data_IF_825985363483
#
_entry.id   IF_825985363483
#
_cell.length_a   1.000
_cell.length_b   1.000
_cell.length_c   1.000
_cell.angle_alpha   90.00
_cell.angle_beta   90.00
_cell.angle_gamma   90.00
#
_symmetry.space_group_name_H-M   'P 1'
#
loop_
_entity.id
_entity.type
_entity.pdbx_description
1 polymer ?
#
# COMPACT_ATOMS: atom_id res chain seq x y z
N UNK A 1 9.36 8.54 -1.67
CA UNK A 1 8.91 7.94 -1.16
C UNK A 1 7.18 7.21 -1.40
N UNK A 2 6.99 6.11 -1.82
CA UNK A 2 6.22 5.63 -2.05
C UNK A 2 4.79 5.75 -1.14
N UNK A 3 4.65 6.75 -0.28
CA UNK A 3 3.84 7.33 0.47
C UNK A 3 1.78 7.45 -0.01
N UNK A 4 2.17 7.06 -1.08
CA UNK A 4 0.45 8.14 -1.81
C UNK A 4 0.04 6.89 -2.95
N UNK A 5 -1.32 6.30 -3.04
CA UNK A 5 -2.18 5.60 -4.17
C UNK A 5 -3.22 5.82 -4.71
N UNK A 6 -3.30 5.21 -5.52
CA UNK A 6 -4.79 5.27 -5.65
C UNK A 6 -5.83 3.94 -5.65
N UNK A 7 -6.59 3.95 -5.45
CA UNK A 7 -7.53 2.53 -5.48
C UNK A 7 -8.64 2.70 -6.38
N UNK A 8 -9.10 2.55 -7.11
CA UNK A 8 -10.57 2.19 -7.93
C UNK A 8 -11.57 1.29 -7.88
N UNK A 9 -11.00 -0.31 -7.59
CA UNK A 9 -11.04 -1.47 -7.72
C UNK A 9 -12.36 -1.37 -6.92
N UNK A 10 -13.45 -2.32 -7.77
CA UNK A 10 -15.11 -2.38 -6.78
C UNK A 10 -14.64 -3.47 -6.04
N UNK A 11 -15.80 -3.71 -5.22
CA UNK A 11 -15.78 -4.74 -4.69
C UNK A 11 -15.68 -6.31 -5.32
N UNK A 12 -15.71 -6.56 -6.21
CA UNK A 12 -16.25 -7.66 -7.56
C UNK A 12 -15.12 -7.78 -7.55
N UNK A 13 -14.07 -6.69 -8.07
CA UNK A 13 -12.35 -6.97 -8.56
C UNK A 13 -11.83 -7.32 -7.57
N UNK A 14 -12.47 -6.72 -6.19
CA UNK A 14 -11.15 -7.14 -5.41
C UNK A 14 -11.21 -8.69 -4.86
N UNK A 15 -12.90 -8.95 -4.82
CA UNK A 15 -12.99 -10.03 -4.43
C UNK A 15 -12.09 -11.14 -5.42
N UNK A 16 -12.57 -10.94 -6.81
CA UNK A 16 -12.08 -11.57 -7.47
C UNK A 16 -10.67 -11.81 -8.00
N UNK A 17 -9.71 -11.10 -7.58
CA UNK A 17 -8.14 -10.84 -7.51
C UNK A 17 -7.83 -11.78 -6.43
N UNK A 18 -8.33 -11.25 -4.96
CA UNK A 18 -7.80 -11.75 -4.02
C UNK A 18 -8.05 -13.33 -3.16
N UNK A 19 -9.16 -13.79 -4.21
CA UNK A 19 -9.92 -14.72 -3.47
C UNK A 19 -10.68 -14.78 -2.19
N UNK A 20 -11.77 -13.28 -1.96
CA UNK A 20 -11.88 -13.03 -0.35
C UNK A 20 -13.02 -14.50 -0.31
N UNK A 21 -12.81 -14.58 1.43
CA UNK A 21 -14.16 -15.60 1.21
C UNK A 21 -15.36 -15.02 1.61
N UNK A 22 -16.58 -14.85 0.98
CA UNK A 22 -17.38 -13.64 0.45
C UNK A 22 -18.62 -14.36 1.65
N UNK A 23 -18.56 -15.36 1.70
CA UNK A 23 -19.81 -15.97 2.73
C UNK A 23 -19.97 -15.40 4.54
N UNK A 24 -19.01 -14.34 4.27
CA UNK A 24 -18.29 -13.89 6.03
C UNK A 24 -18.46 -12.35 5.59
N UNK A 25 -18.73 -11.73 4.69
CA UNK A 25 -18.93 -10.37 4.24
C UNK A 25 -19.56 -9.62 3.32
N UNK A 26 -20.51 -8.86 3.92
CA UNK A 26 -21.68 -7.92 3.07
C UNK A 26 -20.56 -7.42 1.94
N UNK A 27 -21.42 -7.26 0.40
CA UNK A 27 -21.06 -6.34 -0.42
C UNK A 27 -20.78 -5.15 0.02
N UNK A 28 -19.42 -4.33 -0.34
CA UNK A 28 -19.55 -3.30 -0.01
C UNK A 28 -19.29 -1.98 -1.16
N UNK A 29 -19.99 -0.70 -0.93
CA UNK A 29 -19.46 0.04 -1.72
C UNK A 29 -18.19 0.75 -1.57
N UNK A 30 -17.13 0.82 -2.61
CA UNK A 30 -15.98 1.40 -2.49
C UNK A 30 -16.11 2.54 -3.35
N UNK A 31 -15.88 3.83 -3.05
CA UNK A 31 -16.11 5.04 -4.05
C UNK A 31 -13.93 4.62 -4.66
N UNK A 32 -13.85 5.02 -5.44
CA UNK A 32 -12.79 5.34 -6.31
C UNK A 32 -11.98 6.15 -5.79
N UNK A 33 -10.37 5.99 -5.02
CA UNK A 33 -9.90 7.47 -4.46
C UNK A 33 -8.57 7.45 -5.40
N UNK A 34 -8.24 8.71 -5.92
CA UNK A 34 -7.16 9.17 -6.48
C UNK A 34 -6.05 9.94 -5.76
N UNK A 35 -6.13 10.08 -4.43
CA UNK A 35 -4.92 10.55 -3.56
C UNK A 35 -5.04 9.77 -2.08
N UNK A 36 -5.39 8.82 -1.99
CA UNK A 36 -4.81 7.77 -0.60
C UNK A 36 -3.60 8.71 -0.17
N UNK A 37 -3.95 9.19 1.22
CA UNK A 37 -2.66 9.86 1.64
C UNK A 37 -2.49 8.94 3.14
N UNK A 38 -1.06 9.06 3.81
CA UNK A 38 -0.67 8.68 5.21
C UNK A 38 -1.99 8.99 6.09
N UNK A 39 -1.87 7.92 7.06
CA UNK A 39 -2.82 8.10 8.45
C UNK A 39 -4.31 7.90 7.70
N UNK A 40 -4.48 7.63 6.34
CA UNK A 40 -5.90 7.76 6.10
C UNK A 40 -6.07 6.07 5.97
N UNK A 41 -7.79 5.86 6.43
CA UNK A 41 -8.05 4.51 6.88
C UNK A 41 -8.28 3.71 5.20
N UNK A 42 -7.61 2.70 4.98
CA UNK A 42 -7.35 1.95 3.83
C UNK A 42 -7.83 0.70 3.79
N UNK A 43 -8.61 -0.71 2.72
CA UNK A 43 -8.92 -1.71 3.18
C UNK A 43 -7.68 -2.81 2.31
N UNK A 44 -7.31 -2.89 3.64
CA UNK A 44 -6.23 -4.36 3.09
C UNK A 44 -7.25 -5.95 3.68
N UNK A 45 -6.33 -6.74 2.35
CA UNK A 45 -7.13 -8.21 2.52
C UNK A 45 -5.99 -8.37 3.55
N UNK A 46 -6.43 -9.57 4.55
CA UNK A 46 -5.44 -10.44 5.33
C UNK A 46 -6.12 -11.95 5.44
N UNK A 47 -5.40 -12.62 6.17
CA UNK A 47 -5.45 -13.84 6.37
C UNK A 47 -5.85 -14.50 7.51
N UNK A 48 -6.88 -15.19 8.11
CA UNK A 48 -7.10 -15.50 9.74
C UNK A 48 -7.95 -16.95 9.45
N UNK A 49 -7.84 -17.80 10.02
CA UNK A 49 -8.37 -19.19 9.84
C UNK A 49 -8.50 -19.46 8.59
N UNK A 50 -7.76 -19.69 7.93
CA UNK A 50 -7.65 -20.11 6.30
C UNK A 50 -9.19 -18.95 5.26
N UNK A 51 -9.57 -17.97 6.13
CA UNK A 51 -10.75 -17.00 5.22
C UNK A 51 -9.78 -15.38 5.01
N UNK A 52 -10.20 -15.16 3.94
CA UNK A 52 -9.75 -14.23 3.30
C UNK A 52 -10.65 -12.92 3.64
N UNK A 53 -10.40 -11.60 4.05
CA UNK A 53 -11.26 -10.57 4.87
C UNK A 53 -10.43 -9.28 4.16
N UNK A 54 -11.47 -8.73 3.82
CA UNK A 54 -10.88 -7.01 3.27
C UNK A 54 -11.63 -6.23 4.52
N UNK A 55 -10.18 -5.65 5.36
CA UNK A 55 -10.70 -5.42 6.15
C UNK A 55 -10.07 -3.78 6.34
N UNK A 56 -10.97 -2.90 7.23
CA UNK A 56 -10.25 -0.94 6.87
C UNK A 56 -9.55 -1.20 8.23
N UNK A 57 -8.38 -0.32 7.47
CA UNK A 57 -7.17 -0.05 8.45
C UNK A 57 -6.63 1.23 8.17
N UNK A 58 -6.17 2.09 9.41
CA UNK A 58 -5.20 3.26 9.50
C UNK A 58 -3.69 2.72 8.41
N UNK A 59 -3.61 3.48 7.17
CA UNK A 59 -2.55 3.57 6.96
C UNK A 59 -1.02 4.67 7.48
N UNK A 60 -0.25 3.77 8.30
CA UNK A 60 1.07 3.89 8.91
C UNK A 60 0.29 3.31 10.39
N UNK A 61 1.58 2.04 10.32
CA UNK A 61 1.86 0.51 11.21
C UNK A 61 1.59 1.80 12.51
N UNK A 62 0.87 1.15 13.40
CA UNK A 62 0.93 1.03 15.09
C UNK A 62 1.27 -0.29 15.55
N UNK A 63 2.30 -0.62 15.99
CA UNK A 63 2.76 -1.82 16.86
C UNK A 63 1.92 -2.15 18.05
N UNK A 64 1.31 -3.47 18.20
CA UNK A 64 0.76 -3.72 18.95
C UNK A 64 1.08 -3.43 20.50
N UNK A 65 2.68 -3.04 20.77
CA UNK A 65 3.32 -2.96 22.29
C UNK A 65 3.49 -1.26 21.95
N UNK A 66 3.49 -0.87 21.12
CA UNK A 66 3.54 1.11 21.32
C UNK A 66 2.86 1.85 22.25
N UNK A 67 3.72 2.21 23.20
CA UNK A 67 2.92 2.97 24.38
C UNK A 67 2.71 4.17 24.52
N UNK A 68 2.78 5.16 23.58
CA UNK A 68 2.46 6.41 23.28
C UNK A 68 0.96 6.22 22.47
N UNK A 69 0.23 7.50 22.10
CA UNK A 69 -0.63 7.98 21.17
C UNK A 69 -0.28 7.39 19.79
N UNK A 70 -1.03 7.08 18.76
CA UNK A 70 -0.64 6.63 17.53
C UNK A 70 -0.16 7.56 16.56
N UNK A 71 -0.70 9.43 17.15
CA UNK A 71 0.02 10.31 16.48
C UNK A 71 1.77 10.19 17.01
N UNK A 72 2.09 9.85 17.87
CA UNK A 72 3.34 9.75 18.50
C UNK A 72 4.43 8.87 17.42
N UNK A 73 3.74 7.72 16.96
CA UNK A 73 4.50 6.78 16.24
C UNK A 73 5.58 7.56 14.68
N UNK A 74 6.15 7.36 14.92
CA UNK A 74 7.49 7.10 13.75
C UNK A 74 6.89 7.30 12.62
N UNK A 75 7.40 7.76 11.18
CA UNK A 75 7.09 7.46 10.10
C UNK A 75 6.57 6.08 9.63
N UNK A 76 5.66 5.57 9.92
CA UNK A 76 5.87 3.99 9.72
C UNK A 76 5.06 3.56 8.37
N UNK A 77 4.64 4.51 7.55
CA UNK A 77 3.67 4.48 6.25
C UNK A 77 4.29 2.86 5.39
N UNK A 78 5.68 3.33 5.51
CA UNK A 78 6.38 2.21 4.90
C UNK A 78 7.45 1.80 5.55
N UNK A 79 7.73 0.27 5.08
CA UNK A 79 8.81 -0.40 5.59
C UNK A 79 9.61 -1.04 4.08
N UNK A 80 11.12 -0.82 4.62
CA UNK A 80 11.92 -1.26 3.60
C UNK A 80 12.17 -2.75 3.91
N UNK A 81 12.21 -3.42 2.79
CA UNK A 81 12.84 -4.71 2.37
C UNK A 81 13.68 -4.99 2.71
N UNK A 82 14.81 -4.73 3.41
CA UNK A 82 16.38 -4.79 3.36
C UNK A 82 16.29 -4.85 4.64
N UNK A 83 15.28 -4.16 5.43
CA UNK A 83 15.32 -4.56 7.73
C UNK A 83 14.15 -4.93 8.17
N UNK A 84 13.12 -4.86 7.41
CA UNK A 84 11.56 -5.67 7.63
C UNK A 84 11.45 -6.30 8.56
N UNK A 85 12.22 -7.74 8.35
CA UNK A 85 12.41 -8.78 9.29
C UNK A 85 13.17 -8.41 10.30
N UNK A 86 13.86 -7.09 10.70
CA UNK A 86 15.04 -6.79 11.90
C UNK A 86 14.38 -6.14 13.06
N UNK A 87 13.53 -4.52 12.23
CA UNK A 87 13.44 -3.36 12.60
C UNK A 87 11.96 -3.83 13.81
N UNK A 88 12.72 -3.72 15.06
CA UNK A 88 11.82 -3.22 16.00
C UNK A 88 10.02 -3.24 15.86
N UNK A 89 10.01 -2.44 14.79
CA UNK A 89 8.80 -1.59 14.34
C UNK A 89 7.89 -2.30 13.36
N UNK A 90 8.36 -3.73 12.68
CA UNK A 90 7.83 -4.36 11.80
C UNK A 90 8.06 -5.34 12.05
N UNK A 91 9.32 -6.40 12.86
CA UNK A 91 9.59 -7.72 12.56
C UNK A 91 8.71 -8.58 13.45
N UNK A 92 7.70 -7.81 14.34
CA UNK A 92 6.37 -9.04 14.52
C UNK A 92 5.57 -9.63 13.43
N UNK A 93 5.13 -7.98 13.23
CA UNK A 93 4.13 -8.14 11.84
C UNK A 93 4.74 -8.75 10.79
N UNK A 94 6.25 -8.79 10.32
CA UNK A 94 6.10 -9.51 9.35
C UNK A 94 6.54 -10.75 10.00
N UNK A 95 6.38 -11.46 10.64
CA UNK A 95 6.21 -12.56 11.18
C UNK A 95 4.95 -13.42 11.03
N UNK A 96 3.95 -12.76 11.51
CA UNK A 96 2.79 -13.14 12.28
C UNK A 96 1.51 -12.13 11.15
N UNK A 97 1.40 -11.13 10.54
CA UNK A 97 0.39 -10.27 10.01
C UNK A 97 0.83 -9.45 8.70
N UNK A 98 0.59 -10.46 7.94
CA UNK A 98 0.84 -9.85 6.65
C UNK A 98 -0.47 -9.38 6.14
N UNK A 99 -0.47 -8.23 4.86
CA UNK A 99 -1.70 -8.14 4.32
C UNK A 99 -1.13 -7.71 2.21
N UNK A 100 -2.19 -7.62 1.91
CA UNK A 100 -1.85 -6.97 0.50
C UNK A 100 -2.80 -6.23 0.66
N UNK A 101 -2.14 -5.12 -0.33
CA UNK A 101 -3.07 -3.78 -0.17
C UNK A 101 -3.29 -3.41 -1.88
N UNK A 102 -4.82 -3.37 -1.84
CA UNK A 102 -5.26 -3.24 -3.76
C UNK A 102 -4.84 -1.75 -3.94
N UNK A 103 -4.69 -1.68 -4.92
CA UNK A 103 -4.02 -0.39 -5.36
C UNK A 103 -4.69 -0.50 -6.97
N UNK A 104 -4.89 0.65 -7.68
CA UNK A 104 -4.46 0.88 -8.95
C UNK A 104 -3.63 1.39 -9.70
N UNK A 105 -2.70 2.34 -9.12
CA UNK A 105 -1.64 2.58 -8.96
C UNK A 105 -1.25 3.69 -7.97
N UNK A 106 0.50 3.59 -8.00
CA UNK A 106 0.93 4.97 -6.88
C UNK A 106 1.70 5.97 -7.56
N UNK A 107 1.80 7.12 -6.79
CA UNK A 107 2.53 7.71 -7.13
C UNK A 107 4.46 8.18 -6.60
N UNK A 108 5.09 8.58 -7.30
CA UNK A 108 6.75 9.16 -6.92
C UNK A 108 6.97 10.33 -7.19
N UNK A 109 7.70 10.56 -6.86
CA UNK A 109 8.00 12.27 -7.28
C UNK A 109 9.37 12.14 -7.55
N UNK A 110 10.04 13.06 -8.90
CA UNK A 110 10.85 13.82 -9.44
C UNK A 110 11.50 14.67 -8.67
N UNK A 111 12.38 14.91 -8.00
CA UNK A 111 13.20 16.25 -8.02
C UNK A 111 13.71 17.06 -8.55
N UNK A 112 13.53 18.11 -9.36
CA UNK A 112 13.38 18.55 -10.15
C UNK A 112 14.08 20.47 -9.69
N UNK A 113 14.64 21.10 -10.51
CA UNK A 113 15.18 22.33 -10.18
C UNK A 113 14.06 23.03 -9.61
N UNK A 114 12.48 23.10 -10.08
CA UNK A 114 11.01 23.71 -9.92
C UNK A 114 10.84 23.52 -9.01
N UNK A 115 11.21 22.80 -8.29
CA UNK A 115 10.23 21.69 -7.06
C UNK A 115 10.09 20.25 -7.56
N UNK A 116 9.19 19.33 -6.80
CA UNK A 116 8.83 17.79 -7.07
C UNK A 116 7.89 17.83 -8.30
N UNK A 117 7.98 16.96 -8.92
CA UNK A 117 7.21 16.93 -9.89
C UNK A 117 6.40 15.36 -9.79
N UNK A 118 5.28 15.36 -9.99
CA UNK A 118 4.52 13.87 -9.45
C UNK A 118 4.51 12.82 -11.00
N UNK A 119 4.91 11.72 -10.84
CA UNK A 119 4.58 10.79 -11.69
C UNK A 119 3.82 9.96 -11.28
N UNK A 120 2.48 9.69 -11.59
CA UNK A 120 1.79 8.40 -11.89
C UNK A 120 2.12 6.54 -12.25
N UNK A 121 2.40 6.05 -11.53
CA UNK A 121 2.23 4.53 -12.07
C UNK A 121 1.56 3.69 -11.62
N UNK A 122 1.27 2.84 -12.85
CA UNK A 122 0.12 1.48 -12.84
C UNK A 122 0.93 0.70 -13.44
N UNK A 123 -0.06 -0.93 -13.74
CA UNK A 123 -0.05 -1.62 -14.55
C UNK A 123 0.31 -1.40 -16.08
N UNK A 124 1.34 -1.82 -16.94
CA UNK A 124 0.52 -1.72 -18.47
C UNK A 124 -0.16 -2.04 -19.17
N UNK A 125 -0.27 -3.23 -18.84
CA UNK A 125 -1.37 -3.88 -19.34
C UNK A 125 -3.24 -3.43 -18.95
N UNK A 126 -3.25 -2.08 -17.92
CA UNK A 126 -4.29 -2.06 -17.41
C UNK A 126 -4.91 -2.90 -15.82
N UNK A 127 -4.15 -3.90 -15.87
CA UNK A 127 -4.36 -4.73 -14.83
C UNK A 127 -4.31 -4.00 -13.08
N UNK A 128 -4.92 -4.25 -11.86
CA UNK A 128 -4.95 -3.82 -10.62
C UNK A 128 -3.48 -4.29 -10.47
N UNK A 129 -2.97 -3.05 -9.23
CA UNK A 129 -1.92 -3.54 -8.59
C UNK A 129 -2.02 -4.15 -7.27
N UNK A 130 -1.28 -4.67 -6.58
CA UNK A 130 -1.50 -5.42 -5.01
C UNK A 130 0.13 -5.17 -4.82
N UNK A 131 0.13 -4.29 -3.38
CA UNK A 131 1.19 -4.16 -2.73
C UNK A 131 1.20 -4.86 -1.52
N UNK A 132 2.52 -5.42 -1.08
CA UNK A 132 3.02 -5.63 -0.31
C UNK A 132 3.20 -5.31 1.41
N UNK A 133 2.15 -5.81 2.11
CA UNK A 133 1.99 -4.84 3.14
C UNK A 133 1.83 -5.91 4.86
N UNK A 134 2.51 -5.05 5.57
CA UNK A 134 2.22 -5.67 6.97
C UNK A 134 1.26 -4.97 8.02
N UNK A 135 0.23 -5.44 8.84
CA UNK A 135 -0.35 -5.14 9.44
C UNK A 135 -0.27 -5.45 11.43
N UNK A 136 -1.01 -4.57 11.98
CA UNK A 136 -1.23 -5.07 13.38
C UNK A 136 -2.16 -4.13 14.00
N UNK A 137 -2.73 -4.83 15.27
CA UNK A 137 -3.55 -4.25 16.05
C UNK A 137 -3.66 -3.76 17.27
N UNK A 138 -3.29 -2.43 17.37
CA UNK A 138 -2.73 -1.82 18.40
C UNK A 138 -3.96 -1.43 19.48
N UNK A 139 -3.92 -1.39 21.15
CA UNK A 139 -4.68 -0.73 21.59
C UNK A 139 -4.38 0.33 21.77
N UNK A 140 -5.85 1.02 22.16
CA UNK A 140 -5.63 2.58 22.11
C UNK A 140 -5.65 3.14 23.83
N UNK A 141 -4.25 3.71 24.04
CA UNK A 141 -4.21 4.00 25.52
C UNK A 141 -4.45 4.61 25.99
N UNK A 142 -5.53 5.85 25.50
CA UNK A 142 -6.92 6.76 25.94
C UNK A 142 -7.97 6.29 26.30
N UNK A 143 -8.57 5.47 25.02
CA UNK A 143 -9.76 5.03 25.06
C UNK A 143 -9.95 3.56 25.01
N UNK A 144 -8.78 3.07 24.92
CA UNK A 144 -9.03 1.64 25.34
C UNK A 144 -9.32 0.75 23.96
N UNK A 145 -10.02 1.67 22.41
CA UNK A 145 -10.15 0.82 21.41
C UNK A 145 -9.31 -0.06 21.06
N UNK A 146 -9.59 -0.53 19.80
CA UNK A 146 -8.45 -1.43 18.95
C UNK A 146 -8.11 -0.87 17.70
N UNK A 147 -7.21 -0.69 17.36
CA UNK A 147 -7.07 0.06 16.28
C UNK A 147 -6.15 -0.93 15.06
N UNK A 148 -6.74 -1.31 14.08
CA UNK A 148 -5.80 -1.92 12.81
C UNK A 148 -5.25 -0.83 12.24
N UNK A 149 -3.96 -1.01 12.07
CA UNK A 149 -2.95 -0.75 10.89
C UNK A 149 -2.35 -1.17 10.44
N UNK A 150 -1.62 -0.69 8.96
CA UNK A 150 -0.62 -1.20 8.12
C UNK A 150 -0.11 -0.49 7.61
N UNK A 151 1.46 -0.89 7.00
CA UNK A 151 2.45 -0.46 6.55
C UNK A 151 2.57 -1.06 5.50
N UNK A 152 3.46 -0.94 3.89
CA UNK A 152 3.21 -1.19 2.92
C UNK A 152 4.71 -0.78 2.35
N UNK A 153 5.26 -2.23 2.06
CA UNK A 153 6.63 -2.31 2.05
C UNK A 153 7.39 -2.10 0.58
N UNK A 154 8.60 -1.27 1.02
CA UNK A 154 8.99 -0.90 -0.73
C UNK A 154 10.11 -1.48 -0.44
N UNK A 155 10.87 -1.73 -1.72
CA UNK A 155 12.45 -2.24 -1.86
C UNK A 155 13.20 -1.38 -3.22
N UNK A 156 14.45 -1.48 -3.59
CA UNK A 156 14.78 -0.77 -4.59
C UNK A 156 14.02 -0.48 -5.73
N UNK A 157 14.19 0.58 -6.65
CA UNK A 157 13.39 0.89 -7.66
C UNK A 157 13.40 -0.24 -8.72
N UNK A 158 13.01 -0.55 -9.97
CA UNK A 158 13.36 -1.65 -10.83
C UNK A 158 13.75 -0.13 -12.00
N UNK A 159 14.31 -0.59 -13.10
CA UNK A 159 14.75 0.65 -13.83
C UNK A 159 14.04 1.63 -14.55
N UNK A 160 12.62 1.22 -14.49
CA UNK A 160 11.92 2.38 -15.38
C UNK A 160 11.21 3.39 -13.77
N UNK A 161 11.31 2.66 -12.69
CA UNK A 161 10.75 3.53 -11.28
C UNK A 161 11.93 3.86 -11.01
N UNK A 162 13.25 3.78 -11.38
CA UNK A 162 14.40 4.40 -10.85
C UNK A 162 15.09 5.49 -11.77
N UNK A 163 14.34 5.84 -12.91
CA UNK A 163 14.34 7.23 -13.55
C UNK A 163 13.79 8.17 -12.63
N UNK A 164 12.99 7.78 -11.79
CA UNK A 164 12.13 9.30 -10.66
C UNK A 164 12.40 9.31 -9.44
N UNK A 165 12.61 7.93 -9.27
CA UNK A 165 13.01 7.86 -7.30
C UNK A 165 13.72 6.40 -7.46
N UNK A 166 14.63 6.19 -6.27
CA UNK A 166 15.79 4.92 -5.57
C UNK A 166 14.72 3.81 -5.32
N UNK A 167 12.72 4.02 -5.60
CA UNK A 167 12.14 2.89 -4.31
C UNK A 167 11.32 2.90 -5.36
N UNK A 168 10.16 1.32 -5.19
CA UNK A 168 9.19 1.17 -5.72
C UNK A 168 8.40 0.05 -4.76
N UNK A 169 7.24 0.32 -4.56
CA UNK A 169 6.44 -0.53 -3.68
C UNK A 169 6.74 -2.09 -4.60
N UNK A 170 6.80 -3.02 -3.21
CA UNK A 170 6.99 -4.69 -3.46
C UNK A 170 5.20 -4.86 -3.78
N UNK A 171 5.40 -5.64 -5.21
CA UNK A 171 4.04 -5.79 -6.51
C UNK A 171 4.73 -7.29 -6.32
N UNK A 172 3.53 -8.07 -5.44
CA UNK A 172 3.49 -9.47 -5.12
C UNK A 172 2.98 -9.81 -6.92
N UNK A 173 3.03 -10.99 -7.69
CA UNK A 173 1.69 -11.54 -8.54
C UNK A 173 1.04 -11.76 -8.12
N UNK A 174 -0.40 -12.51 -8.29
CA UNK A 174 -1.38 -13.15 -7.78
C UNK A 174 -0.63 -14.47 -7.28
N UNK A 175 0.04 -15.26 -8.21
CA UNK A 175 0.63 -16.72 -7.66
C UNK A 175 1.28 -16.60 -6.36
N UNK A 176 1.70 -15.51 -5.69
CA UNK A 176 2.56 -15.17 -4.65
C UNK A 176 1.41 -14.95 -3.48
N UNK A 177 0.42 -14.79 -3.82
CA UNK A 177 -0.54 -14.33 -2.34
C UNK A 177 -0.38 -15.14 -1.26
N UNK A 178 -0.73 -15.99 -1.41
CA UNK A 178 -1.08 -17.76 -0.93
C UNK A 178 0.48 -17.36 0.31
N UNK A 179 1.16 -17.88 -0.48
CA UNK A 179 2.72 -17.90 -0.05
C UNK A 179 3.30 -16.28 1.04
N UNK A 180 2.45 -15.21 0.54
CA UNK A 180 2.95 -14.13 1.27
C UNK A 180 1.53 -13.79 2.76
N UNK A 181 0.66 -14.29 2.74
CA UNK A 181 -0.29 -13.88 3.49
C UNK A 181 -0.07 -15.32 4.41
N UNK A 182 -0.14 -16.64 4.23
CA UNK A 182 -0.03 -17.25 5.31
C UNK A 182 1.28 -17.34 5.41
N UNK A 183 2.56 -16.29 5.60
CA UNK A 183 3.56 -16.09 6.22
C UNK A 183 5.00 -16.84 5.84
N UNK A 184 4.68 -17.92 4.90
CA UNK A 184 5.83 -18.97 4.36
C UNK A 184 6.62 -18.46 3.64
N UNK A 185 6.78 -17.27 2.98
CA UNK A 185 7.57 -16.53 2.46
C UNK A 185 8.58 -15.52 2.74
N UNK A 186 9.95 -15.77 2.45
CA UNK A 186 10.24 -14.62 3.41
C UNK A 186 10.95 -13.29 2.99
N UNK A 187 12.23 -12.73 2.61
CA UNK A 187 12.31 -11.84 2.10
C UNK A 187 12.53 -12.12 0.72
N UNK A 188 12.92 -13.43 0.01
CA UNK A 188 12.68 -13.23 -1.18
C UNK A 188 12.07 -12.74 -2.13
N UNK A 189 10.29 -12.97 -2.04
CA UNK A 189 9.05 -11.76 -2.65
C UNK A 189 9.60 -10.36 -2.09
N UNK A 190 10.09 -9.67 -1.36
CA UNK A 190 10.62 -8.31 -1.47
C UNK A 190 11.37 -7.61 -2.54
N UNK A 191 10.95 -8.07 -3.61
CA UNK A 191 12.26 -8.05 -4.66
C UNK A 191 11.19 -6.39 -5.64
N UNK A 192 12.33 -6.03 -6.48
CA UNK A 192 11.47 -5.22 -7.84
C UNK A 192 10.65 -5.98 -8.76
N UNK A 193 9.80 -5.42 -9.02
CA UNK A 193 8.81 -6.02 -10.28
C UNK A 193 9.29 -5.70 -12.00
N UNK A 194 9.53 -6.30 -12.67
CA UNK A 194 10.18 -6.58 -13.72
C UNK A 194 10.19 -5.48 -14.79
N UNK A 195 10.75 -4.73 -15.77
CA UNK A 195 10.62 -3.37 -15.87
C UNK A 195 9.72 -3.55 -16.89
N UNK A 196 9.03 -4.56 -17.44
CA UNK A 196 8.12 -4.83 -18.01
C UNK A 196 6.30 -4.37 -17.59
N UNK A 197 6.07 -4.45 -16.34
CA UNK A 197 4.76 -4.75 -15.88
C UNK A 197 4.17 -2.91 -15.72
N UNK A 198 5.42 -2.36 -15.21
CA UNK A 198 4.65 -0.58 -14.93
C UNK A 198 4.91 -0.11 -16.30
N UNK A 199 3.81 1.15 -16.21
CA UNK A 199 3.89 1.99 -16.99
C UNK A 199 4.04 3.62 -15.92
N UNK A 200 4.31 4.75 -16.69
CA UNK A 200 4.57 5.89 -15.76
C UNK A 200 4.17 7.24 -16.45
N UNK A 201 3.60 8.18 -16.22
CA UNK A 201 3.84 9.36 -16.62
C UNK A 201 3.30 10.70 -15.95
N UNK A 202 3.99 11.94 -16.05
CA UNK A 202 3.96 13.19 -15.35
C UNK A 202 2.41 13.44 -15.11
N UNK A 203 2.06 13.63 -14.17
CA UNK A 203 0.58 14.27 -13.58
C UNK A 203 0.65 15.43 -12.94
N UNK A 204 -0.47 16.21 -12.74
CA UNK A 204 -0.58 17.79 -12.53
C UNK A 204 0.05 17.33 -10.88
N UNK A 205 0.94 18.73 -10.61
CA UNK A 205 1.48 18.71 -9.06
C UNK A 205 0.03 19.04 -8.14
N UNK A 206 -1.50 19.17 -8.49
CA UNK A 206 -1.91 19.66 -7.50
C UNK A 206 -1.99 18.60 -6.49
N UNK A 207 -1.60 16.77 -6.69
CA UNK A 207 -1.35 15.57 -6.17
C UNK A 207 -0.48 15.80 -5.15
N UNK A 208 0.39 17.01 -5.18
CA UNK A 208 1.65 17.17 -4.19
C UNK A 208 0.63 17.59 -2.69
N UNK A 209 -0.42 18.00 -3.04
CA UNK A 209 -1.20 18.45 -1.49
C UNK A 209 -1.91 17.53 -1.01
N UNK A 210 -1.86 17.18 0.42
CA UNK A 210 -2.55 15.61 0.56
C UNK A 210 -4.52 16.67 1.22
N UNK A 211 -4.45 17.75 0.73
CA UNK A 211 -5.89 18.33 0.64
C UNK A 211 -6.80 18.45 -0.54
N UNK A 212 -6.00 17.97 -1.66
CA UNK A 212 -6.36 17.92 -2.79
C UNK A 212 -7.98 17.11 -2.58
N UNK A 213 -8.65 16.73 -3.68
CA UNK A 213 -9.92 16.15 -3.39
C UNK A 213 -9.30 14.42 -3.13
N UNK A 214 -9.96 13.12 -3.12
CA UNK A 214 -9.59 12.16 -3.44
C UNK A 214 -10.22 11.09 -4.11
N UNK A 215 -10.89 11.87 -4.06
CA UNK A 215 -12.29 11.56 -5.40
C UNK A 215 -12.16 12.56 -6.95
N UNK A 216 -11.24 13.07 -7.08
CA UNK A 216 -10.86 13.49 -8.08
C UNK A 216 -10.40 13.06 -9.16
N UNK A 217 -10.66 12.36 -10.46
CA UNK A 217 -10.51 11.64 -11.36
C UNK A 217 -9.03 11.96 -11.95
N UNK A 218 -9.45 13.32 -12.57
CA UNK A 218 -7.95 14.31 -12.92
C UNK A 218 -6.87 14.31 -12.84
N UNK A 219 -6.44 13.65 -11.35
CA UNK A 219 -5.44 13.89 -10.67
C UNK A 219 -4.16 12.55 -11.13
N UNK A 220 -4.74 11.91 -12.09
CA UNK A 220 -3.88 10.83 -12.58
C UNK A 220 -4.17 10.97 -14.01
N UNK A 221 -4.78 11.94 -14.88
CA UNK A 221 -4.51 12.89 -16.07
C UNK A 221 -2.88 12.90 -16.51
N UNK A 222 -2.62 12.50 -17.61
CA UNK A 222 -1.24 13.04 -17.78
C UNK A 222 -0.99 14.59 -18.65
N UNK A 223 -0.05 15.30 -18.57
CA UNK A 223 0.10 16.59 -18.76
C UNK A 223 1.71 16.43 -19.88
N UNK A 224 1.64 17.35 -20.36
CA UNK A 224 2.40 17.41 -20.81
C UNK A 224 4.28 17.21 -20.00
N UNK A 225 5.01 16.81 -20.57
CA UNK A 225 6.42 16.92 -20.17
C UNK A 225 6.98 18.41 -20.43
#
# INVERSE_FOLDING_TARGET
MCGRFTNRLTWREIVALHRLTVSAMPERNLPARYNICPTQTIDAVIERDSKRELVPMRLGLVPFWWKKTAKETPATIIARAETVAEKPMFRTAFKRSRCLIPASGYYEWHTTPTGKQPYYFTARDGSPLTIAGLWDEWKDIETGEPLKSCTMIITNANELASKIHDRMPVLPQPRDFDRWLAGNAGTELLKPASNNVLQMWPVSRRVNSSRAPDDDPTLIDRIAA
#
